data_IF_275146559405
#
_entry.id   IF_275146559405
#
_cell.length_a   1.000
_cell.length_b   1.000
_cell.length_c   1.000
_cell.angle_alpha   90.00
_cell.angle_beta   90.00
_cell.angle_gamma   90.00
#
_symmetry.space_group_name_H-M   'P 1'
#
loop_
_entity.id
_entity.type
_entity.pdbx_description
1 polymer ?
#
# COMPACT_ATOMS: atom_id res chain seq x y z
N UNK A 1 -5.62 -12.41 3.95
CA UNK A 1 -4.53 -12.80 5.19
C UNK A 1 -5.07 -11.78 6.01
N UNK A 2 -4.82 -10.27 5.35
CA UNK A 2 -4.77 -9.48 6.61
C UNK A 2 -6.19 -9.90 7.44
N UNK A 3 -7.30 -10.32 6.42
CA UNK A 3 -8.58 -9.65 7.00
C UNK A 3 -9.15 -10.85 7.75
N UNK A 4 -8.11 -12.51 7.88
CA UNK A 4 -8.24 -12.96 8.56
C UNK A 4 -7.35 -13.33 9.90
N UNK A 5 -6.24 -12.35 9.37
CA UNK A 5 -5.64 -12.22 11.04
C UNK A 5 -6.18 -11.12 11.88
N UNK A 6 -7.40 -10.27 11.36
CA UNK A 6 -8.06 -9.14 11.65
C UNK A 6 -9.50 -10.09 12.43
N UNK A 7 -9.89 -10.95 11.54
CA UNK A 7 -11.13 -11.71 11.97
C UNK A 7 -10.83 -12.65 13.30
N UNK A 8 -9.64 -13.58 13.10
CA UNK A 8 -9.22 -14.14 14.36
C UNK A 8 -8.65 -13.21 15.71
N UNK A 9 -8.15 -12.28 15.67
CA UNK A 9 -7.96 -10.93 16.51
C UNK A 9 -9.57 -10.91 17.24
N UNK A 10 -10.39 -9.97 16.61
CA UNK A 10 -11.69 -9.66 16.79
C UNK A 10 -12.38 -10.98 17.57
N UNK A 11 -12.18 -12.16 17.30
CA UNK A 11 -12.88 -13.35 18.17
C UNK A 11 -11.95 -14.02 19.12
N UNK A 12 -10.53 -13.47 19.31
CA UNK A 12 -9.70 -14.56 20.11
C UNK A 12 -9.82 -15.70 19.75
N UNK A 13 -9.53 -15.95 18.32
CA UNK A 13 -9.13 -17.48 18.03
C UNK A 13 -7.74 -18.20 18.59
N UNK A 14 -8.26 -19.49 18.97
CA UNK A 14 -6.65 -20.20 19.22
C UNK A 14 -6.03 -20.36 18.21
N UNK A 15 -4.41 -21.10 18.25
CA UNK A 15 -4.43 -21.49 16.84
C UNK A 15 -5.14 -22.63 16.28
N UNK A 16 -5.46 -23.48 16.92
CA UNK A 16 -6.29 -24.87 16.55
C UNK A 16 -7.44 -24.15 15.67
N UNK A 17 -8.17 -23.14 16.01
CA UNK A 17 -9.32 -22.95 15.17
C UNK A 17 -9.13 -22.23 14.52
N UNK A 18 -7.46 -21.31 14.05
CA UNK A 18 -7.00 -20.73 12.98
C UNK A 18 -6.57 -21.82 12.01
N UNK A 19 -6.06 -22.98 12.38
CA UNK A 19 -5.83 -23.74 11.82
C UNK A 19 -6.72 -24.76 10.95
N UNK A 20 -8.07 -24.74 11.62
CA UNK A 20 -9.14 -25.60 11.15
C UNK A 20 -10.07 -24.45 10.42
N UNK A 21 -9.88 -22.98 10.61
CA UNK A 21 -9.91 -21.96 9.13
C UNK A 21 -9.84 -21.74 8.04
N UNK A 22 -8.48 -22.50 8.07
CA UNK A 22 -7.40 -22.33 6.72
C UNK A 22 -7.57 -23.23 5.86
N UNK A 23 -8.37 -24.47 6.56
CA UNK A 23 -8.86 -26.15 6.32
C UNK A 23 -9.75 -25.48 5.44
N UNK A 24 -11.30 -24.93 6.42
CA UNK A 24 -12.11 -24.63 5.57
C UNK A 24 -12.23 -23.45 4.34
N UNK A 25 -11.25 -22.51 4.69
CA UNK A 25 -11.42 -21.78 3.10
C UNK A 25 -10.19 -22.24 2.26
N UNK A 26 -9.72 -23.53 2.46
CA UNK A 26 -8.52 -23.74 1.27
C UNK A 26 -9.98 -25.00 1.02
N UNK A 27 -11.17 -25.49 1.35
CA UNK A 27 -11.94 -26.17 0.92
C UNK A 27 -12.96 -26.00 0.00
N UNK A 28 -13.19 -24.39 0.46
CA UNK A 28 -14.21 -23.41 -0.15
C UNK A 28 -13.63 -23.03 -1.67
N UNK A 29 -12.21 -22.59 -1.95
CA UNK A 29 -11.67 -21.83 -3.03
C UNK A 29 -11.61 -22.82 -4.05
N UNK A 30 -11.92 -21.74 -5.21
CA UNK A 30 -11.31 -22.60 -6.37
C UNK A 30 -10.04 -22.69 -6.45
N UNK A 31 -9.53 -23.76 -7.56
CA UNK A 31 -8.20 -24.15 -7.60
C UNK A 31 -7.92 -22.78 -9.41
N UNK A 32 -6.85 -22.06 -9.11
CA UNK A 32 -5.84 -22.23 -8.15
C UNK A 32 -6.38 -21.31 -7.09
N UNK A 33 -6.12 -22.14 -5.25
CA UNK A 33 -5.77 -21.71 -4.27
C UNK A 33 -4.76 -20.52 -4.46
N UNK A 34 -5.05 -19.08 -4.38
CA UNK A 34 -3.54 -18.19 -3.68
C UNK A 34 -3.46 -18.05 -1.88
N UNK A 35 -4.37 -18.65 -0.97
CA UNK A 35 -5.00 -18.33 -0.05
C UNK A 35 -3.64 -19.60 0.63
N UNK A 36 -3.26 -19.28 2.11
CA UNK A 36 -2.51 -20.35 2.72
C UNK A 36 -3.19 -20.80 3.23
N UNK A 37 -2.55 -22.20 3.20
CA UNK A 37 -3.29 -23.38 4.02
C UNK A 37 -3.50 -24.16 4.71
N UNK A 38 -2.15 -23.67 5.83
CA UNK A 38 -1.71 -24.00 7.01
C UNK A 38 -1.69 -23.04 8.03
N UNK A 39 -1.51 -23.52 9.62
CA UNK A 39 -0.67 -22.19 10.32
C UNK A 39 0.58 -21.98 10.06
N UNK A 40 1.52 -22.55 9.99
CA UNK A 40 2.92 -22.50 9.64
C UNK A 40 3.53 -21.62 8.32
N UNK A 41 2.05 -22.19 6.92
CA UNK A 41 2.30 -20.73 5.85
C UNK A 41 1.79 -19.56 6.29
N UNK A 42 0.49 -19.33 6.81
CA UNK A 42 0.09 -18.51 7.35
C UNK A 42 0.77 -17.68 8.39
N UNK A 43 1.64 -17.90 8.95
CA UNK A 43 2.59 -17.14 10.60
C UNK A 43 3.84 -16.81 9.53
N UNK A 44 4.18 -17.45 8.70
CA UNK A 44 5.50 -17.37 7.89
C UNK A 44 5.21 -16.35 7.11
N UNK A 45 4.29 -16.49 6.23
CA UNK A 45 3.34 -15.25 5.26
C UNK A 45 3.52 -13.79 6.36
N UNK A 46 2.93 -13.75 7.74
CA UNK A 46 2.85 -12.54 8.43
C UNK A 46 4.47 -11.99 8.89
N UNK A 47 5.21 -13.41 9.38
CA UNK A 47 6.59 -13.30 9.88
C UNK A 47 7.50 -12.63 8.16
N UNK A 48 7.25 -13.10 7.25
CA UNK A 48 8.06 -12.42 5.76
C UNK A 48 7.19 -11.36 5.27
N UNK A 49 6.27 -10.59 5.99
CA UNK A 49 5.24 -9.38 5.60
C UNK A 49 6.37 -8.73 6.12
N UNK A 50 7.73 -7.85 5.66
CA UNK A 50 8.35 -7.29 5.83
C UNK A 50 8.39 -5.44 5.92
N UNK A 51 6.96 -4.81 6.11
CA UNK A 51 6.65 -3.76 6.23
C UNK A 51 6.18 -3.65 7.43
N UNK A 52 7.65 -2.66 8.06
CA UNK A 52 8.06 -2.41 9.39
C UNK A 52 6.85 -1.72 9.85
N UNK A 53 5.82 -1.85 10.38
CA UNK A 53 4.80 -1.01 10.98
C UNK A 53 5.84 0.04 11.78
N UNK A 54 5.48 1.39 12.10
CA UNK A 54 6.60 2.15 12.37
C UNK A 54 5.56 3.20 13.57
N UNK A 55 5.86 3.32 14.02
CA UNK A 55 5.20 4.22 15.35
C UNK A 55 5.42 5.94 15.19
N UNK A 56 4.71 6.78 15.17
CA UNK A 56 5.00 8.12 14.75
C UNK A 56 4.27 8.98 15.82
N UNK A 57 5.25 9.42 16.58
CA UNK A 57 5.26 10.09 17.54
C UNK A 57 4.78 11.33 17.43
N UNK A 58 3.81 12.04 18.18
CA UNK A 58 3.48 13.45 18.09
C UNK A 58 2.87 13.99 19.17
N UNK A 59 2.69 15.18 19.80
CA UNK A 59 2.37 16.15 20.53
C UNK A 59 1.24 16.32 20.83
N UNK A 60 0.38 15.82 21.79
CA UNK A 60 -1.03 15.48 21.86
C UNK A 60 -1.94 17.13 21.86
N UNK A 61 -0.82 18.34 22.58
CA UNK A 61 -1.04 19.51 23.01
C UNK A 61 -1.30 20.72 21.66
N UNK A 62 -0.55 20.32 20.78
CA UNK A 62 -0.05 20.82 20.18
C UNK A 62 0.15 20.27 18.34
N UNK A 63 -0.09 19.25 18.29
CA UNK A 63 0.26 18.44 17.20
C UNK A 63 1.32 18.41 16.41
N UNK A 64 2.78 19.12 16.85
CA UNK A 64 3.80 18.91 16.36
C UNK A 64 4.46 17.28 16.47
N UNK A 65 4.58 17.09 15.00
CA UNK A 65 5.39 15.70 14.74
C UNK A 65 6.84 15.32 15.53
N UNK A 66 6.75 14.16 16.44
CA UNK A 66 8.39 14.19 16.91
C UNK A 66 8.94 12.76 15.87
N UNK A 67 8.10 12.02 15.23
CA UNK A 67 9.47 11.07 14.60
C UNK A 67 9.06 9.97 15.14
N UNK A 68 10.15 8.92 15.17
CA UNK A 68 9.89 7.34 15.51
C UNK A 68 10.37 7.35 17.00
N UNK A 69 10.86 8.66 17.23
CA UNK A 69 11.43 8.34 19.04
C UNK A 69 10.12 9.37 19.45
N UNK A 70 9.87 8.20 20.93
CA UNK A 70 9.34 8.75 22.19
C UNK A 70 10.12 10.04 22.89
N UNK A 71 9.05 11.10 22.95
CA UNK A 71 9.72 12.05 24.02
C UNK A 71 9.06 12.39 24.70
N UNK A 72 9.56 12.61 25.89
CA UNK A 72 8.87 13.20 27.28
C UNK A 72 8.48 14.55 27.59
N UNK A 73 8.89 15.73 26.88
CA UNK A 73 8.81 16.60 26.88
C UNK A 73 8.94 17.21 25.58
N UNK A 74 7.72 18.22 24.91
CA UNK A 74 7.19 18.63 23.66
C UNK A 74 8.93 19.59 23.76
N UNK A 75 9.20 19.78 22.42
CA UNK A 75 10.07 20.78 22.02
C UNK A 75 9.58 22.62 21.64
N UNK A 76 8.24 22.38 21.29
CA UNK A 76 7.58 23.15 21.00
C UNK A 76 6.43 23.84 22.12
N UNK A 77 6.46 22.86 22.78
CA UNK A 77 5.21 23.96 23.72
C UNK A 77 5.62 23.24 25.19
N UNK A 78 6.78 22.34 25.55
CA UNK A 78 7.16 21.74 26.55
C UNK A 78 6.55 21.56 27.70
N UNK A 79 5.42 20.66 27.01
CA UNK A 79 4.41 19.60 28.18
C UNK A 79 4.97 18.39 27.79
N UNK A 80 4.35 18.02 28.91
CA UNK A 80 5.17 16.36 29.37
C UNK A 80 4.06 15.51 29.11
N UNK A 81 4.65 14.67 28.55
CA UNK A 81 4.12 13.27 28.26
C UNK A 81 3.09 12.76 29.27
N UNK A 82 1.99 12.51 28.85
CA UNK A 82 1.22 11.72 30.13
C UNK A 82 2.20 10.42 30.06
N UNK A 83 2.23 9.76 31.46
CA UNK A 83 2.99 8.46 32.08
C UNK A 83 1.82 7.14 31.16
N UNK A 84 2.90 6.40 30.66
CA UNK A 84 2.30 5.53 29.63
C UNK A 84 1.03 5.70 28.92
N UNK A 85 1.32 7.05 27.89
CA UNK A 85 0.17 7.85 27.07
C UNK A 85 1.15 8.62 25.91
N UNK A 86 2.07 8.10 25.17
CA UNK A 86 2.17 9.06 24.33
C UNK A 86 1.14 8.62 22.42
N UNK A 87 1.14 9.82 22.43
CA UNK A 87 0.37 10.37 20.95
C UNK A 87 1.13 9.82 20.31
N UNK A 88 0.26 8.34 19.34
CA UNK A 88 1.28 8.60 17.53
C UNK A 88 0.31 7.99 17.07
N UNK A 89 0.57 7.68 15.68
CA UNK A 89 -0.05 7.16 14.83
C UNK A 89 0.47 6.46 13.58
N UNK A 90 0.10 5.10 13.20
CA UNK A 90 0.72 3.92 12.82
C UNK A 90 1.18 4.19 11.19
N UNK A 91 2.52 4.07 10.76
CA UNK A 91 2.99 4.62 9.35
C UNK A 91 3.17 2.95 9.01
N UNK A 92 2.36 2.65 7.80
CA UNK A 92 3.33 1.79 6.87
C UNK A 92 4.27 2.18 6.14
N UNK A 93 5.45 1.92 5.90
CA UNK A 93 6.60 3.16 4.84
C UNK A 93 6.34 2.29 3.70
N UNK A 94 5.59 3.50 2.87
CA UNK A 94 5.55 2.82 1.66
C UNK A 94 6.27 2.71 0.79
N UNK A 95 7.66 3.73 0.97
CA UNK A 95 9.33 3.64 0.32
C UNK A 95 9.71 2.07 0.35
N UNK A 96 9.30 1.49 1.65
CA UNK A 96 10.03 0.10 1.44
C UNK A 96 8.89 -1.16 1.10
N UNK A 97 8.37 -1.19 0.89
CA UNK A 97 7.10 -1.47 0.24
C UNK A 97 7.27 -1.85 -1.01
N UNK A 98 7.37 -0.05 -1.92
CA UNK A 98 7.49 0.04 -3.88
C UNK A 98 9.24 0.03 -3.65
N UNK A 99 9.92 -0.15 -2.91
CA UNK A 99 11.40 -0.50 -3.13
C UNK A 99 11.45 -1.99 -3.27
N UNK A 100 10.91 -3.06 -2.46
CA UNK A 100 10.78 -4.24 -2.38
C UNK A 100 10.02 -4.85 -4.13
N UNK A 101 8.83 -4.59 -3.82
CA UNK A 101 8.32 -4.46 -5.26
C UNK A 101 8.53 -4.15 -6.47
N UNK A 102 9.68 -3.25 -6.59
CA UNK A 102 10.35 -2.85 -7.80
C UNK A 102 12.05 -3.86 -7.71
N UNK A 103 12.74 -4.25 -7.01
CA UNK A 103 13.46 -5.25 -6.57
C UNK A 103 12.86 -6.26 -7.13
N UNK A 104 11.82 -6.71 -8.15
CA UNK A 104 11.30 -8.11 -8.14
C UNK A 104 11.58 -7.71 -9.89
N UNK A 105 12.42 -8.87 -10.51
CA UNK A 105 12.96 -8.71 -11.50
C UNK A 105 12.00 -9.06 -12.41
N UNK A 106 11.31 -9.94 -12.52
CA UNK A 106 9.70 -10.50 -13.25
C UNK A 106 8.35 -9.58 -12.81
N UNK A 107 8.17 -8.72 -11.97
CA UNK A 107 7.16 -7.82 -12.00
C UNK A 107 7.88 -6.36 -13.36
N UNK A 108 9.24 -6.04 -12.58
CA UNK A 108 9.89 -5.11 -13.55
C UNK A 108 9.53 -5.86 -15.42
N UNK A 109 10.04 -6.69 -15.73
CA UNK A 109 9.93 -6.98 -16.78
C UNK A 109 8.35 -7.17 -17.08
N UNK A 110 7.50 -7.61 -16.60
CA UNK A 110 6.10 -7.56 -16.80
C UNK A 110 5.51 -6.09 -17.33
N UNK A 111 5.82 -4.93 -16.89
CA UNK A 111 5.72 -3.75 -16.36
C UNK A 111 6.28 -3.20 -17.86
N UNK A 112 7.29 -3.47 -17.93
CA UNK A 112 7.96 -2.90 -19.04
C UNK A 112 7.32 -3.83 -21.00
N UNK A 113 6.87 -5.06 -20.44
CA UNK A 113 6.34 -5.45 -21.53
C UNK A 113 4.50 -4.99 -21.64
N UNK A 114 4.30 -4.62 -20.80
CA UNK A 114 2.80 -3.94 -20.97
C UNK A 114 2.80 -2.52 -21.66
N UNK A 115 3.75 -1.88 -21.24
CA UNK A 115 4.09 -0.62 -22.05
C UNK A 115 4.19 -0.42 -23.63
N UNK A 116 5.36 -1.24 -23.56
CA UNK A 116 5.45 -2.05 -25.04
C UNK A 116 4.54 -2.08 -26.05
N UNK A 117 3.43 -3.10 -25.65
CA UNK A 117 2.67 -3.29 -26.18
C UNK A 117 1.71 -2.42 -26.07
N UNK A 118 1.11 -1.05 -25.72
CA UNK A 118 -0.16 -0.25 -25.42
C UNK A 118 0.33 0.93 -26.49
N UNK A 119 1.63 1.01 -26.63
CA UNK A 119 2.36 2.28 -27.23
C UNK A 119 2.03 1.49 -28.76
N UNK A 120 1.26 0.92 -29.19
CA UNK A 120 1.09 0.51 -30.97
C UNK A 120 0.24 1.03 -31.25
N UNK A 121 -0.93 1.10 -30.54
CA UNK A 121 -2.13 1.48 -31.10
C UNK A 121 -2.46 3.22 -31.20
N UNK A 122 -2.40 4.04 -32.25
CA UNK A 122 -2.97 5.02 -32.50
C UNK A 122 -4.18 4.90 -33.07
N UNK A 123 -5.18 4.38 -32.56
CA UNK A 123 -6.56 4.01 -33.58
C UNK A 123 -8.02 5.06 -33.09
N UNK A 124 -7.32 6.09 -31.83
CA UNK A 124 -8.65 6.70 -31.20
C UNK A 124 -8.75 6.12 -30.42
N UNK A 125 -9.00 4.90 -29.89
CA UNK A 125 -9.83 4.42 -28.87
C UNK A 125 -9.11 4.22 -27.49
N UNK A 126 -10.30 4.53 -26.62
CA UNK A 126 -9.18 5.28 -25.21
C UNK A 126 -9.74 3.62 -24.34
N UNK A 127 -8.16 2.64 -24.44
CA UNK A 127 -8.79 1.63 -23.47
C UNK A 127 -7.98 1.64 -21.95
N UNK A 128 -6.90 2.82 -21.80
CA UNK A 128 -6.32 2.40 -20.70
C UNK A 128 -5.98 4.19 -20.01
N UNK A 129 -5.23 4.76 -19.13
CA UNK A 129 -5.17 5.97 -18.45
C UNK A 129 -4.20 6.31 -19.56
N UNK A 130 -3.38 5.49 -20.58
CA UNK A 130 -2.04 5.67 -21.14
C UNK A 130 -2.49 6.36 -22.47
N UNK A 131 -3.62 6.57 -22.52
CA UNK A 131 -4.46 7.04 -23.88
C UNK A 131 -5.26 7.91 -23.51
N UNK A 132 -5.22 8.77 -22.40
CA UNK A 132 -5.67 10.09 -21.81
C UNK A 132 -4.74 10.99 -23.08
N UNK A 133 -5.52 12.10 -22.76
CA UNK A 133 -4.45 13.09 -22.94
C UNK A 133 -3.87 13.95 -22.12
N UNK A 134 -4.18 13.97 -20.77
CA UNK A 134 -3.32 14.13 -20.00
C UNK A 134 -1.87 13.45 -19.65
N UNK A 135 -1.80 12.12 -20.23
CA UNK A 135 -0.71 11.11 -20.00
C UNK A 135 0.18 11.85 -20.81
N UNK A 136 -0.55 11.85 -22.44
CA UNK A 136 0.12 11.73 -23.56
C UNK A 136 0.80 13.64 -23.90
N UNK A 137 0.22 14.32 -22.96
CA UNK A 137 0.81 16.06 -22.82
C UNK A 137 2.47 15.60 -21.81
N UNK A 138 2.34 14.57 -21.48
CA UNK A 138 3.51 14.21 -20.48
C UNK A 138 4.56 13.30 -20.80
N UNK A 139 4.15 12.44 -21.52
CA UNK A 139 4.82 10.91 -22.18
C UNK A 139 4.77 11.01 -23.55
N UNK A 140 6.40 10.86 -24.27
CA UNK A 140 6.33 11.25 -25.68
C UNK A 140 5.44 9.35 -26.43
N UNK A 141 5.87 9.40 -27.62
CA UNK A 141 5.37 8.25 -28.58
C UNK A 141 6.40 7.36 -28.35
N UNK A 142 7.58 6.94 -27.53
CA UNK A 142 8.63 5.91 -26.94
C UNK A 142 8.12 5.85 -25.76
N UNK A 143 7.05 6.14 -25.14
CA UNK A 143 6.66 5.74 -23.79
C UNK A 143 7.12 7.03 -22.44
N UNK A 144 8.08 7.22 -22.88
CA UNK A 144 9.06 7.91 -21.63
C UNK A 144 8.65 9.43 -21.59
N UNK A 145 8.83 9.94 -19.85
CA UNK A 145 8.41 11.35 -20.12
C UNK A 145 9.03 12.44 -20.70
N UNK A 146 8.65 13.97 -21.34
CA UNK A 146 8.92 14.55 -21.95
C UNK A 146 10.22 15.04 -21.50
N UNK A 147 11.67 15.41 -21.79
CA UNK A 147 12.12 16.01 -21.32
C UNK A 147 13.11 14.87 -20.68
N UNK A 148 12.58 13.77 -20.26
CA UNK A 148 14.00 12.37 -20.24
C UNK A 148 15.45 12.76 -21.05
N UNK A 149 16.31 12.55 -20.46
CA UNK A 149 17.73 12.60 -21.05
C UNK A 149 17.94 11.10 -21.37
N UNK A 150 18.63 10.86 -22.56
CA UNK A 150 19.42 9.52 -22.27
C UNK A 150 19.73 8.47 -21.71
N UNK A 151 19.93 9.02 -20.72
CA UNK A 151 20.33 7.81 -19.24
C UNK A 151 18.98 7.75 -18.93
N UNK A 152 17.78 8.87 -18.94
CA UNK A 152 16.62 8.35 -17.90
C UNK A 152 15.41 7.37 -18.94
N UNK A 153 16.34 7.48 -20.55
CA UNK A 153 15.45 6.45 -21.12
C UNK A 153 15.62 5.06 -20.84
N UNK A 154 15.98 4.55 -20.04
CA UNK A 154 16.24 3.40 -19.42
C UNK A 154 15.09 3.04 -18.15
N UNK A 155 14.90 4.20 -17.26
CA UNK A 155 14.08 3.73 -16.23
C UNK A 155 12.98 4.10 -16.65
N UNK A 156 12.02 3.28 -15.09
CA UNK A 156 10.51 2.77 -15.10
C UNK A 156 10.07 3.81 -14.41
N UNK A 157 9.45 4.59 -15.53
CA UNK A 157 7.96 5.49 -15.22
C UNK A 157 7.04 4.78 -14.43
N UNK A 158 6.26 5.39 -13.64
CA UNK A 158 5.06 4.92 -12.85
C UNK A 158 3.98 5.73 -12.18
N UNK A 159 3.32 5.63 -12.90
CA UNK A 159 2.28 6.34 -12.49
C UNK A 159 1.56 5.66 -11.13
N UNK A 160 1.30 6.62 -9.52
CA UNK A 160 0.83 5.41 -8.71
C UNK A 160 -0.95 6.69 -8.96
N UNK A 161 -1.63 6.15 -8.52
CA UNK A 161 -3.23 6.74 -8.01
C UNK A 161 -3.02 6.03 -6.73
N UNK A 162 -3.12 7.47 -5.29
CA UNK A 162 -3.04 6.65 -3.86
C UNK A 162 -5.29 7.23 -3.70
N UNK A 163 -5.48 6.36 -3.34
CA UNK A 163 -6.75 6.86 -3.04
C UNK A 163 -6.65 6.91 -1.17
N UNK A 164 -6.58 8.08 -0.74
CA UNK A 164 -6.87 7.87 0.45
C UNK A 164 -8.61 7.75 1.08
N UNK A 165 -8.52 6.92 1.97
CA UNK A 165 -10.13 6.58 2.54
C UNK A 165 -10.05 8.28 3.74
N UNK A 166 -10.59 9.57 3.13
CA UNK A 166 -10.50 10.57 4.10
C UNK A 166 -12.24 10.61 4.47
N UNK A 167 -12.41 10.79 5.85
CA UNK A 167 -13.56 11.30 7.00
C UNK A 167 -13.90 12.46 5.22
N UNK A 168 -15.51 12.14 4.99
CA UNK A 168 -15.83 12.99 4.44
C UNK A 168 -15.90 14.54 5.08
N UNK A 169 -15.53 15.32 4.47
CA UNK A 169 -15.28 17.20 4.22
C UNK A 169 -16.71 17.47 4.52
N UNK A 170 -17.72 16.71 3.75
CA UNK A 170 -19.64 17.04 3.44
C UNK A 170 -19.72 15.93 4.50
N UNK A 171 -21.02 17.24 5.43
CA UNK A 171 -21.95 16.49 5.89
C UNK A 171 -22.60 15.37 4.81
N UNK A 172 -23.25 13.72 4.85
CA UNK A 172 -23.50 13.43 4.03
C UNK A 172 -24.53 13.62 3.57
N UNK A 173 -25.04 14.32 2.40
CA UNK A 173 -26.31 14.86 2.23
C UNK A 173 -27.36 13.83 2.55
N UNK A 174 -28.63 13.72 2.72
CA UNK A 174 -29.67 12.84 3.11
C UNK A 174 -30.71 12.90 1.53
N UNK A 175 -29.60 12.76 0.45
CA UNK A 175 -30.73 12.46 -0.61
C UNK A 175 -29.41 11.54 -1.58
N UNK A 176 -30.49 10.27 -1.35
CA UNK A 176 -30.84 9.24 -2.28
C UNK A 176 -31.28 9.36 -3.96
N UNK A 177 -30.01 9.52 -4.46
CA UNK A 177 -31.05 8.99 -6.14
C UNK A 177 -31.66 7.56 -6.22
#
# INVERSE_FOLDING_TARGET
>A
MILLISYAMRHSLTGDAIADLLVLIELHCLTPNLCQKNLKTFMDFFRNCKSPLQFHYYCENCSIYHGEEKMDVCHNCHAKAKKNSTSYFLVIPIVSQLSSLFADEELVKHVRNYKASTNSLDDGMLRDIMDGRLYKERFGKDGFFHGSTAEQQGELHVSLQMNTDGVSLFHSSNFSI
#
